data_IF_470105046522
#
_entry.id   IF_470105046522
#
_cell.length_a   1.000
_cell.length_b   1.000
_cell.length_c   1.000
_cell.angle_alpha   90.00
_cell.angle_beta   90.00
_cell.angle_gamma   90.00
#
_symmetry.space_group_name_H-M   'P 1'
#
loop_
_entity.id
_entity.type
_entity.pdbx_description
1 polymer ?
#
# COMPACT_ATOMS: atom_id res chain seq x y z
N UNK A 1 -37.34 1.11 -10.61
CA UNK A 1 -36.06 0.22 -10.67
C UNK A 1 -35.19 1.11 -9.67
N UNK A 2 -34.77 -0.22 -8.81
CA UNK A 2 -33.77 0.04 -8.17
C UNK A 2 -32.54 -0.63 -8.20
N UNK A 3 -31.28 -0.10 -8.51
CA UNK A 3 -30.56 -0.24 -9.16
C UNK A 3 -28.80 0.07 -7.94
N UNK A 4 -29.77 0.75 -6.51
CA UNK A 4 -28.58 0.74 -5.74
C UNK A 4 -28.04 0.26 -5.12
N UNK A 5 -26.52 0.88 -4.67
CA UNK A 5 -25.68 -0.11 -4.05
C UNK A 5 -24.80 -1.47 -4.56
N UNK A 6 -24.72 -1.28 -5.84
CA UNK A 6 -23.95 -1.98 -7.21
C UNK A 6 -22.69 -1.67 -7.50
N UNK A 7 -22.01 -2.80 -8.14
CA UNK A 7 -20.71 -2.48 -8.41
C UNK A 7 -21.10 -2.01 -10.14
N UNK A 8 -22.06 -1.49 -11.06
CA UNK A 8 -22.56 -1.13 -12.53
C UNK A 8 -21.60 -0.42 -12.97
N UNK A 9 -20.98 -0.57 -13.94
CA UNK A 9 -19.63 0.47 -14.42
C UNK A 9 -20.02 1.42 -16.02
N UNK A 10 -19.31 2.05 -16.64
CA UNK A 10 -20.05 2.55 -17.86
C UNK A 10 -21.03 3.47 -17.65
N UNK A 11 -21.34 3.30 -19.04
CA UNK A 11 -22.36 5.04 -18.97
C UNK A 11 -23.61 4.03 -18.74
N UNK A 12 -24.90 5.25 -18.72
CA UNK A 12 -25.99 4.81 -19.00
C UNK A 12 -26.89 4.66 -20.45
N UNK A 13 -27.16 3.17 -20.71
CA UNK A 13 -27.52 3.01 -21.73
C UNK A 13 -29.40 3.60 -22.48
N UNK A 14 -28.68 4.10 -23.36
CA UNK A 14 -29.62 4.97 -24.07
C UNK A 14 -31.25 4.19 -24.37
N UNK A 15 -31.24 3.17 -23.87
CA UNK A 15 -32.57 2.42 -24.24
C UNK A 15 -33.11 2.59 -22.55
N UNK A 16 -32.63 2.92 -21.36
CA UNK A 16 -33.19 3.45 -20.68
C UNK A 16 -34.34 4.82 -20.69
N UNK A 17 -34.03 5.38 -21.74
CA UNK A 17 -34.69 5.84 -22.37
C UNK A 17 -36.10 5.96 -22.77
N UNK A 18 -36.03 4.33 -23.13
CA UNK A 18 -37.38 3.69 -23.33
C UNK A 18 -38.62 3.23 -22.15
N UNK A 19 -37.68 3.13 -21.51
CA UNK A 19 -39.06 2.87 -20.32
C UNK A 19 -39.59 3.64 -19.86
N UNK A 20 -40.72 4.62 -20.63
CA UNK A 20 -41.35 5.54 -20.52
C UNK A 20 -42.71 5.60 -19.16
N UNK A 21 -43.05 4.48 -18.54
CA UNK A 21 -43.86 3.92 -17.93
C UNK A 21 -42.89 4.31 -16.37
N UNK A 22 -41.33 4.42 -15.94
CA UNK A 22 -40.58 4.64 -14.70
C UNK A 22 -40.97 5.55 -14.23
N UNK A 23 -41.55 5.73 -12.94
CA UNK A 23 -41.58 6.39 -11.79
C UNK A 23 -40.55 7.00 -11.03
N UNK A 24 -39.56 5.96 -10.73
CA UNK A 24 -38.46 5.79 -10.25
C UNK A 24 -37.36 5.24 -9.99
N UNK A 25 -36.34 5.36 -10.13
CA UNK A 25 -35.02 5.19 -10.49
C UNK A 25 -33.62 5.69 -9.60
N UNK A 26 -33.40 4.53 -9.16
CA UNK A 26 -31.94 4.66 -7.95
C UNK A 26 -31.19 4.29 -8.59
N UNK A 27 -29.65 4.22 -8.62
CA UNK A 27 -28.69 4.55 -9.28
C UNK A 27 -27.83 4.53 -8.36
N UNK A 28 -28.02 5.18 -7.37
CA UNK A 28 -26.92 5.69 -5.90
C UNK A 28 -26.02 4.79 -6.23
N UNK A 29 -24.95 4.70 -5.31
CA UNK A 29 -23.59 4.15 -4.68
C UNK A 29 -23.33 2.84 -6.08
N UNK A 30 -22.93 3.68 -7.40
CA UNK A 30 -22.41 2.68 -8.42
C UNK A 30 -21.41 3.08 -8.82
N UNK A 31 -20.56 3.07 -9.81
CA UNK A 31 -19.71 2.85 -10.18
C UNK A 31 -19.47 3.62 -11.92
N UNK A 32 -20.96 4.05 -12.30
CA UNK A 32 -20.90 4.81 -13.38
C UNK A 32 -20.62 6.04 -13.41
N UNK A 33 -20.44 6.17 -14.99
CA UNK A 33 -19.49 7.38 -15.35
C UNK A 33 -20.40 7.18 -16.75
N UNK A 34 -19.60 8.72 -17.50
CA UNK A 34 -20.60 9.31 -18.77
C UNK A 34 -21.20 10.22 -18.72
N UNK A 35 -22.28 10.60 -19.82
CA UNK A 35 -22.96 11.19 -19.44
C UNK A 35 -24.82 11.10 -18.88
N UNK A 36 -25.31 11.71 -18.36
CA UNK A 36 -26.70 11.49 -18.35
C UNK A 36 -26.93 11.99 -19.59
N UNK A 37 -27.64 11.26 -20.34
CA UNK A 37 -28.23 10.59 -22.12
C UNK A 37 -29.51 11.26 -21.93
N UNK A 38 -29.63 12.48 -22.68
CA UNK A 38 -30.96 12.76 -22.88
C UNK A 38 -31.94 12.04 -23.36
N UNK A 39 -32.06 10.82 -23.54
CA UNK A 39 -32.96 9.76 -23.57
C UNK A 39 -33.75 9.89 -22.19
N UNK A 40 -33.23 9.66 -21.28
CA UNK A 40 -33.89 9.84 -19.82
C UNK A 40 -34.70 11.02 -20.18
N UNK A 41 -34.74 12.13 -20.16
CA UNK A 41 -36.01 12.74 -20.77
C UNK A 41 -36.86 12.57 -21.48
N UNK A 42 -36.76 11.40 -22.26
CA UNK A 42 -38.17 10.70 -22.29
C UNK A 42 -39.15 9.72 -21.25
N UNK A 43 -38.21 9.91 -20.23
CA UNK A 43 -39.11 9.26 -19.22
C UNK A 43 -40.40 10.21 -18.52
N UNK A 44 -41.15 10.60 -19.22
CA UNK A 44 -42.02 11.60 -18.78
C UNK A 44 -42.97 11.27 -17.26
N UNK A 45 -43.10 9.90 -17.13
CA UNK A 45 -43.52 9.68 -15.57
C UNK A 45 -42.58 9.40 -14.40
N UNK A 46 -41.18 9.79 -14.74
CA UNK A 46 -40.14 9.68 -13.76
C UNK A 46 -40.28 10.80 -12.67
N UNK A 47 -40.61 10.59 -11.07
CA UNK A 47 -40.73 11.15 -10.55
C UNK A 47 -39.30 11.40 -9.72
N UNK A 48 -38.50 10.58 -9.54
CA UNK A 48 -37.51 10.30 -8.67
C UNK A 48 -36.52 9.57 -9.56
N UNK A 49 -35.56 10.80 -9.25
CA UNK A 49 -34.29 9.87 -9.95
C UNK A 49 -33.12 10.47 -9.24
N UNK A 50 -32.15 9.32 -8.74
CA UNK A 50 -31.09 9.16 -7.72
C UNK A 50 -30.20 8.89 -8.30
N UNK A 51 -29.16 10.12 -9.18
CA UNK A 51 -28.28 9.88 -9.83
C UNK A 51 -26.62 9.38 -9.36
N UNK A 52 -26.52 9.67 -7.81
CA UNK A 52 -25.05 9.54 -7.52
C UNK A 52 -23.78 8.91 -7.53
N UNK A 53 -23.33 9.01 -8.87
CA UNK A 53 -22.48 8.52 -9.41
C UNK A 53 -21.46 9.58 -10.25
N UNK A 54 -20.51 9.44 -11.10
CA UNK A 54 -19.53 10.32 -11.71
C UNK A 54 -20.56 10.30 -12.83
N UNK A 55 -21.66 10.56 -13.39
CA UNK A 55 -22.71 11.05 -14.45
C UNK A 55 -22.05 12.57 -15.32
N UNK A 56 -21.49 13.13 -14.81
CA UNK A 56 -21.06 14.71 -15.50
C UNK A 56 -19.99 14.70 -16.09
N UNK A 57 -19.48 13.66 -16.84
CA UNK A 57 -18.62 13.79 -17.90
C UNK A 57 -19.04 13.45 -19.08
N UNK A 58 -18.43 13.70 -20.24
CA UNK A 58 -18.95 13.25 -21.67
C UNK A 58 -19.11 14.46 -22.64
N UNK A 59 -18.86 14.45 -24.03
CA UNK A 59 -18.74 14.94 -24.92
C UNK A 59 -19.52 16.41 -24.86
N UNK A 60 -20.75 16.61 -24.67
CA UNK A 60 -21.34 17.61 -24.18
C UNK A 60 -20.86 18.31 -22.94
N UNK A 61 -20.09 17.89 -21.93
CA UNK A 61 -19.33 18.62 -20.50
C UNK A 61 -17.97 19.31 -21.03
N UNK A 62 -17.68 20.10 -20.22
CA UNK A 62 -16.61 20.96 -20.22
C UNK A 62 -14.97 19.61 -19.44
N UNK A 63 -15.39 18.56 -18.59
CA UNK A 63 -14.44 17.49 -18.69
C UNK A 63 -14.87 16.22 -19.43
N UNK A 64 -14.12 15.63 -20.74
CA UNK A 64 -14.10 14.81 -20.84
C UNK A 64 -14.05 13.40 -19.85
N UNK A 65 -14.96 12.21 -20.63
CA UNK A 65 -14.34 10.95 -19.58
C UNK A 65 -13.27 10.90 -19.54
N UNK A 66 -12.31 11.07 -18.50
CA UNK A 66 -11.00 10.10 -18.37
C UNK A 66 -11.69 8.87 -18.05
N UNK A 67 -10.53 7.73 -19.07
CA UNK A 67 -10.96 6.32 -18.30
C UNK A 67 -9.77 6.29 -17.06
N UNK A 68 -10.54 6.06 -15.74
CA UNK A 68 -9.43 6.20 -14.65
C UNK A 68 -8.57 5.26 -15.04
N UNK A 69 -7.29 5.41 -15.28
CA UNK A 69 -6.03 5.09 -15.10
C UNK A 69 -6.43 4.19 -13.90
N UNK A 70 -6.23 2.88 -13.57
CA UNK A 70 -6.50 2.12 -12.66
C UNK A 70 -4.61 1.94 -11.81
N UNK A 71 -4.39 3.47 -12.26
CA UNK A 71 -3.37 3.70 -11.25
C UNK A 71 -4.05 4.46 -10.34
N UNK A 72 -4.16 4.42 -9.43
CA UNK A 72 -4.62 4.72 -8.06
C UNK A 72 -2.89 5.01 -7.49
N UNK A 73 -2.45 5.57 -8.24
CA UNK A 73 -1.57 6.68 -7.40
C UNK A 73 -2.10 7.42 -6.43
N UNK A 74 -2.14 6.86 -5.18
CA UNK A 74 -2.61 7.98 -4.66
C UNK A 74 -1.93 8.54 -4.29
N UNK A 75 -1.92 10.22 -4.43
CA UNK A 75 -0.89 11.04 -3.40
C UNK A 75 -0.52 11.11 -1.89
N UNK A 76 -0.51 9.69 -1.42
CA UNK A 76 0.20 9.14 0.07
C UNK A 76 1.26 9.24 -0.30
N UNK A 77 2.44 9.86 -0.83
CA UNK A 77 3.65 9.82 -0.77
C UNK A 77 4.22 9.75 0.67
N UNK A 78 3.55 9.94 1.85
CA UNK A 78 4.23 9.87 2.87
C UNK A 78 4.42 7.94 3.45
N UNK A 79 3.64 7.31 2.85
CA UNK A 79 3.83 6.27 3.64
C UNK A 79 4.85 5.38 3.28
N UNK A 80 5.14 5.68 1.79
CA UNK A 80 6.12 4.36 0.74
C UNK A 80 7.49 5.27 1.95
N UNK A 81 7.35 6.45 2.27
CA UNK A 81 8.70 7.20 2.39
C UNK A 81 9.62 6.68 4.04
N UNK A 82 8.37 6.57 4.87
CA UNK A 82 8.21 6.31 6.08
C UNK A 82 8.64 4.74 5.96
N UNK A 83 7.98 3.35 5.54
CA UNK A 83 8.26 2.50 5.63
C UNK A 83 10.10 2.09 5.08
N UNK A 84 10.66 2.98 3.94
CA UNK A 84 11.79 2.40 3.28
C UNK A 84 12.41 3.53 4.78
N UNK A 85 12.61 4.19 4.99
CA UNK A 85 13.32 4.70 6.35
C UNK A 85 13.46 3.65 7.56
N UNK A 86 12.33 2.93 8.46
CA UNK A 86 12.42 2.60 8.99
C UNK A 86 13.24 1.26 8.84
N UNK A 87 12.71 0.27 7.63
CA UNK A 87 13.69 -0.99 7.19
C UNK A 87 15.11 -0.91 7.25
N UNK A 88 15.38 0.66 6.74
CA UNK A 88 17.16 0.82 6.67
C UNK A 88 17.75 1.16 7.61
N UNK A 89 16.64 1.52 9.10
CA UNK A 89 17.18 1.73 10.46
C UNK A 89 17.47 0.71 10.77
N UNK A 90 16.42 -0.52 11.09
CA UNK A 90 16.58 -1.57 11.08
C UNK A 90 17.80 -2.19 10.56
N UNK A 91 18.08 -2.52 9.43
CA UNK A 91 19.33 -3.17 8.81
C UNK A 91 20.80 -2.48 9.14
N UNK A 92 20.91 -1.54 9.60
CA UNK A 92 21.91 -0.37 10.09
C UNK A 92 21.85 -1.26 11.46
N UNK A 93 20.80 -1.18 12.28
CA UNK A 93 21.09 -1.48 13.79
C UNK A 93 21.80 -3.39 13.88
N UNK A 94 20.98 -3.94 13.37
CA UNK A 94 21.23 -5.43 13.21
C UNK A 94 22.83 -5.77 12.69
N UNK A 95 22.84 -5.28 11.51
CA UNK A 95 24.68 -4.81 10.89
C UNK A 95 25.22 -4.79 12.34
N UNK A 96 25.80 -3.34 12.61
CA UNK A 96 25.90 -2.67 13.87
C UNK A 96 25.68 -4.04 14.94
N UNK A 97 24.95 -4.98 15.28
CA UNK A 97 24.97 -5.75 16.14
C UNK A 97 25.88 -6.90 16.23
N UNK A 98 25.58 -7.26 14.72
CA UNK A 98 26.88 -8.66 14.36
C UNK A 98 27.95 -8.18 14.51
N UNK A 99 28.37 -7.13 14.02
CA UNK A 99 29.44 -6.65 13.44
C UNK A 99 30.38 -6.36 15.17
N UNK A 100 29.59 -5.53 16.39
CA UNK A 100 30.22 -5.63 17.62
C UNK A 100 30.14 -6.77 18.58
N UNK A 101 29.33 -7.53 18.05
CA UNK A 101 29.36 -9.17 18.07
C UNK A 101 30.34 -9.93 17.86
N UNK A 102 30.66 -10.02 16.81
CA UNK A 102 32.16 -10.18 16.16
C UNK A 102 33.47 -9.71 17.00
N UNK A 103 33.25 -8.48 16.40
CA UNK A 103 34.02 -7.85 17.24
C UNK A 103 34.47 -8.11 19.06
N UNK A 104 33.72 -8.13 19.68
CA UNK A 104 33.87 -8.41 21.20
C UNK A 104 34.59 -10.18 21.42
N UNK A 105 34.01 -11.00 20.05
CA UNK A 105 34.49 -12.19 19.50
C UNK A 105 36.14 -12.70 20.26
N UNK A 106 36.39 -11.29 18.44
CA UNK A 106 37.73 -11.13 18.33
C UNK A 106 38.55 -10.99 19.46
N UNK A 107 38.04 -9.99 19.96
CA UNK A 107 38.82 -9.73 21.44
C UNK A 107 39.01 -10.36 22.63
N UNK A 108 38.09 -11.45 22.60
CA UNK A 108 38.52 -12.72 23.35
C UNK A 108 39.24 -13.51 23.16
N UNK A 109 39.57 -13.82 22.02
CA UNK A 109 40.54 -14.53 22.01
C UNK A 109 41.78 -13.79 22.23
N UNK A 110 42.16 -12.62 21.62
CA UNK A 110 43.62 -11.86 21.82
C UNK A 110 43.97 -12.24 23.53
N UNK A 111 42.86 -12.01 24.76
CA UNK A 111 43.38 -12.19 26.05
C UNK A 111 43.75 -13.56 26.43
N UNK A 112 44.03 -14.63 25.78
CA UNK A 112 43.80 -15.56 25.94
C UNK A 112 45.54 -16.39 25.90
N UNK A 113 46.33 -15.29 24.44
CA UNK A 113 47.33 -15.77 24.34
C UNK A 113 48.61 -14.71 24.94
N UNK A 114 48.43 -14.03 25.90
CA UNK A 114 49.53 -13.38 26.29
C UNK A 114 50.09 -13.52 28.35
N UNK A 115 50.56 -14.94 28.61
CA UNK A 115 50.74 -14.83 29.84
C UNK A 115 51.64 -16.35 30.10
N UNK A 116 52.09 -16.66 29.98
CA UNK A 116 53.10 -17.30 31.37
C UNK A 116 54.43 -17.93 30.42
N UNK A 117 55.37 -17.77 30.42
CA UNK A 117 56.48 -18.79 29.61
C UNK A 117 58.04 -18.15 30.87
N UNK A 118 57.86 -18.25 31.87
CA UNK A 118 58.94 -18.02 32.70
C UNK A 118 58.85 -18.76 34.24
N UNK A 119 59.67 -20.32 34.31
CA UNK A 119 59.76 -20.44 35.82
C UNK A 119 61.34 -20.77 35.61
N UNK A 120 62.12 -20.20 37.15
CA UNK A 120 63.30 -21.06 37.33
C UNK A 120 62.87 -22.02 38.43
N UNK A 121 64.31 -23.15 37.64
CA UNK A 121 65.10 -23.88 38.37
C UNK A 121 64.92 -24.02 39.98
N UNK A 122 64.85 -25.73 40.27
CA UNK A 122 64.21 -26.14 41.16
C UNK A 122 65.69 -26.75 41.65
N UNK A 123 66.46 -26.79 42.53
CA UNK A 123 67.39 -27.64 43.26
C UNK A 123 67.25 -29.03 43.35
N UNK A 124 68.07 -29.88 43.26
CA UNK A 124 68.51 -30.83 43.05
C UNK A 124 68.38 -31.68 44.53
N UNK A 125 68.11 -32.96 44.87
CA UNK A 125 68.27 -33.36 46.11
C UNK A 125 69.51 -34.04 46.58
N UNK A 126 70.54 -34.39 47.20
CA UNK A 126 71.57 -34.95 47.68
C UNK A 126 71.31 -36.44 47.83
N UNK A 127 72.20 -37.01 46.83
CA UNK A 127 72.31 -38.65 47.31
C UNK A 127 74.00 -39.01 48.03
N UNK A 128 73.97 -39.42 49.19
CA UNK A 128 75.62 -39.70 50.12
C UNK A 128 74.82 -40.82 49.93
N UNK A 129 76.01 -42.01 50.24
CA UNK A 129 77.09 -42.29 51.86
C UNK A 129 78.63 -41.94 51.07
#
# INVERSE_FOLDING_TARGET
>A
VLLHGNFITGDIPKEFGNLTSLVWLDLRNNRLIGEITFSLGNLKKLKFFFGGNNLNCGVNYSQPCEPNNAEQGSSDKPTVLIIGVSIAFVTVFVIGSLLLYWWKGNKREVKHGNGAGRRPILPSPNLIP
#
